data_IF_307216827815
#
_entry.id   IF_307216827815
#
_cell.length_a   1.000
_cell.length_b   1.000
_cell.length_c   1.000
_cell.angle_alpha   90.00
_cell.angle_beta   90.00
_cell.angle_gamma   90.00
#
_symmetry.space_group_name_H-M   'P 1'
#
loop_
_entity.id
_entity.type
_entity.pdbx_description
1 polymer ?
#
# COMPACT_ATOMS: atom_id res chain seq x y z
N UNK A 1 5.21 -21.15 10.24
CA UNK A 1 4.88 -19.59 10.06
C UNK A 1 5.09 -18.69 8.87
N UNK A 2 3.40 -18.97 7.97
CA UNK A 2 2.96 -18.14 7.24
C UNK A 2 3.32 -16.53 7.60
N UNK A 3 4.05 -15.55 6.91
CA UNK A 3 4.35 -14.59 7.46
C UNK A 3 2.80 -13.89 7.51
N UNK A 4 3.19 -12.51 8.46
CA UNK A 4 2.00 -11.71 8.33
C UNK A 4 1.77 -11.13 7.20
N UNK A 5 1.41 -11.64 5.89
CA UNK A 5 1.50 -11.74 5.21
C UNK A 5 0.26 -10.80 4.46
N UNK A 6 -0.46 -9.70 5.05
CA UNK A 6 -1.59 -8.71 5.06
C UNK A 6 -0.86 -7.13 4.74
N UNK A 7 0.12 -7.00 5.65
CA UNK A 7 0.77 -6.16 5.96
C UNK A 7 2.11 -5.20 5.18
N UNK A 8 2.78 -6.36 5.08
CA UNK A 8 4.18 -6.11 4.11
C UNK A 8 4.24 -5.06 3.67
N UNK A 9 3.24 -4.92 2.61
CA UNK A 9 3.09 -3.81 0.99
C UNK A 9 3.05 -2.56 1.44
N UNK A 10 2.01 -2.56 3.33
CA UNK A 10 2.21 -0.81 3.53
C UNK A 10 3.60 -0.54 4.46
N UNK A 11 4.06 -1.45 5.17
CA UNK A 11 5.30 -1.01 5.68
C UNK A 11 6.39 -0.49 4.30
N UNK A 12 6.23 -1.08 3.51
CA UNK A 12 7.62 -0.83 2.68
C UNK A 12 7.03 0.72 2.07
N UNK A 13 5.89 0.81 1.37
CA UNK A 13 5.10 1.81 1.33
C UNK A 13 5.57 3.08 1.44
N UNK A 14 5.00 2.71 3.09
CA UNK A 14 5.25 3.66 4.02
C UNK A 14 7.00 3.82 4.15
N UNK A 15 7.89 3.20 3.91
CA UNK A 15 9.43 3.24 3.92
C UNK A 15 9.55 4.24 3.08
N UNK A 16 9.45 4.10 1.49
CA UNK A 16 9.16 4.63 0.65
C UNK A 16 8.85 6.08 0.74
N UNK A 17 8.49 6.48 1.44
CA UNK A 17 8.30 8.17 1.69
C UNK A 17 7.91 8.25 3.37
N UNK A 18 9.08 7.68 3.80
CA UNK A 18 9.48 7.98 5.55
C UNK A 18 8.22 8.18 6.55
N UNK A 19 7.70 7.33 6.19
CA UNK A 19 5.99 7.44 6.64
C UNK A 19 5.73 6.06 7.78
N UNK A 20 6.91 5.60 7.87
CA UNK A 20 7.07 3.92 8.70
C UNK A 20 6.39 3.97 10.30
N UNK A 21 6.59 5.08 10.80
CA UNK A 21 6.67 5.54 11.98
C UNK A 21 4.42 5.20 12.09
N UNK A 22 4.25 5.65 11.16
CA UNK A 22 2.63 5.84 11.12
C UNK A 22 2.30 4.35 10.61
N UNK A 23 3.14 3.18 10.18
CA UNK A 23 2.90 2.04 10.47
C UNK A 23 1.47 1.17 11.23
N UNK A 24 2.16 1.32 12.40
CA UNK A 24 1.48 0.69 13.68
C UNK A 24 0.18 1.89 13.91
N UNK A 25 0.06 3.08 13.20
CA UNK A 25 -1.63 3.79 13.43
C UNK A 25 -2.17 3.43 12.05
N UNK A 26 -1.55 3.39 11.13
CA UNK A 26 -2.64 2.43 10.10
C UNK A 26 -2.98 1.39 9.91
N UNK A 27 -2.12 -0.04 11.07
CA UNK A 27 -2.61 -0.85 11.03
C UNK A 27 -3.57 -0.94 12.37
N UNK A 28 -3.22 -0.65 13.15
CA UNK A 28 -3.78 -0.41 14.82
C UNK A 28 -5.50 0.37 14.98
N UNK A 29 -5.22 1.68 14.19
CA UNK A 29 -5.99 2.70 14.76
C UNK A 29 -7.04 2.73 13.62
N UNK A 30 -6.72 2.56 12.53
CA UNK A 30 -7.12 2.50 11.05
C UNK A 30 -6.90 0.95 10.40
N UNK A 31 -6.95 0.29 11.37
CA UNK A 31 -6.67 -1.23 10.38
C UNK A 31 -6.64 -1.69 8.85
N UNK A 32 -5.72 -0.66 8.07
CA UNK A 32 -5.38 -1.02 7.04
C UNK A 32 -4.69 -2.09 6.55
N UNK A 33 -5.59 -3.24 5.83
CA UNK A 33 -4.53 -4.49 5.98
C UNK A 33 -4.44 -4.84 4.18
N UNK A 34 -5.53 -3.82 3.74
CA UNK A 34 -5.37 -3.68 2.12
C UNK A 34 -5.02 -2.88 1.39
N UNK A 35 -4.89 -2.51 0.35
CA UNK A 35 -5.27 -0.84 -0.43
C UNK A 35 -6.41 -0.82 -1.20
N UNK A 36 -7.46 -1.41 -0.73
CA UNK A 36 -9.30 -0.74 -0.39
C UNK A 36 -9.31 -0.11 0.60
N UNK A 37 -8.72 -0.38 1.87
CA UNK A 37 -9.00 0.49 2.87
C UNK A 37 -8.90 1.96 2.80
N UNK A 38 -7.58 2.23 2.18
CA UNK A 38 -7.31 3.54 1.94
C UNK A 38 -8.21 4.31 0.71
N UNK A 39 -8.96 3.40 0.14
CA UNK A 39 -10.41 4.44 -0.06
C UNK A 39 -11.35 4.79 0.61
N UNK A 40 -11.71 3.97 2.13
CA UNK A 40 -12.77 4.70 2.97
C UNK A 40 -11.27 5.53 3.94
N UNK A 41 -10.19 5.41 3.91
CA UNK A 41 -9.50 6.54 4.70
C UNK A 41 -9.79 7.66 4.36
N UNK A 42 -10.31 8.96 5.35
CA UNK A 42 -10.33 10.47 4.79
C UNK A 42 -9.36 11.10 5.36
N UNK A 43 -8.91 12.42 5.06
CA UNK A 43 -8.26 13.20 5.62
C UNK A 43 -8.20 13.21 7.40
N UNK A 44 -9.36 13.68 7.78
CA UNK A 44 -9.81 13.34 9.38
C UNK A 44 -9.00 12.02 9.97
N UNK A 45 -9.51 10.95 9.25
CA UNK A 45 -8.67 9.95 10.08
C UNK A 45 -7.03 9.70 10.50
N UNK A 46 -6.43 10.68 9.11
CA UNK A 46 -5.12 10.84 9.14
C UNK A 46 -4.82 11.41 10.17
N UNK A 47 -5.76 12.87 10.07
CA UNK A 47 -5.15 13.98 11.20
C UNK A 47 -5.14 13.18 12.46
N UNK A 48 -6.58 12.44 12.93
CA UNK A 48 -6.58 11.74 14.36
C UNK A 48 -5.24 11.11 14.68
N UNK A 49 -4.80 10.20 13.82
CA UNK A 49 -3.66 9.07 14.35
C UNK A 49 -2.12 10.02 13.86
N UNK A 50 -2.23 11.93 13.87
CA UNK A 50 -1.30 12.69 14.02
C UNK A 50 -0.51 12.80 12.40
N UNK A 51 -0.88 12.41 11.54
CA UNK A 51 -0.54 13.00 10.12
C UNK A 51 -0.99 14.11 9.87
N UNK A 52 -0.11 15.26 9.81
CA UNK A 52 -0.41 16.54 9.17
C UNK A 52 -0.45 16.06 7.61
N UNK A 53 -0.70 17.54 7.30
CA UNK A 53 -1.10 17.72 5.64
C UNK A 53 0.46 17.51 4.73
N UNK A 54 1.81 17.44 5.42
CA UNK A 54 2.72 17.35 4.79
C UNK A 54 3.20 15.65 4.40
N UNK A 55 2.68 15.16 5.80
CA UNK A 55 2.49 13.69 5.46
C UNK A 55 1.30 12.85 5.16
N UNK A 56 0.03 13.21 5.38
CA UNK A 56 -0.79 12.99 4.43
C UNK A 56 -0.57 12.87 3.09
N UNK A 57 0.01 14.30 2.41
CA UNK A 57 0.65 13.98 1.35
C UNK A 57 1.22 13.25 0.14
N UNK A 58 2.10 12.69 1.01
CA UNK A 58 3.32 11.77 1.01
C UNK A 58 3.14 10.74 1.13
N UNK A 59 2.12 10.85 1.42
CA UNK A 59 1.08 8.66 1.90
C UNK A 59 0.25 8.70 0.68
N UNK A 60 -0.74 9.65 0.22
CA UNK A 60 -1.19 9.79 -0.80
C UNK A 60 -0.57 9.43 -2.70
N UNK A 61 0.93 10.30 -2.43
CA UNK A 61 1.64 10.03 -4.06
C UNK A 61 1.89 8.44 -3.75
N UNK A 62 2.83 8.12 -2.91
CA UNK A 62 2.93 6.59 -2.34
C UNK A 62 1.92 5.81 -2.74
N UNK A 63 0.46 5.78 -2.43
CA UNK A 63 -0.77 5.02 -2.66
C UNK A 63 -1.04 5.44 -4.05
N UNK A 64 -0.89 6.69 -4.59
CA UNK A 64 -1.07 6.34 -6.50
C UNK A 64 -0.47 5.95 -7.24
N UNK A 65 0.96 5.76 -6.55
CA UNK A 65 2.28 5.39 -7.54
C UNK A 65 1.98 3.39 -7.31
N UNK A 66 1.78 3.16 -6.23
CA UNK A 66 1.28 1.82 -5.65
C UNK A 66 0.30 0.95 -6.86
N UNK A 67 -1.17 1.71 -6.42
CA UNK A 67 -2.49 1.49 -7.31
C UNK A 67 -2.02 1.70 -9.04
N UNK A 68 -0.96 2.58 -9.57
CA UNK A 68 -0.46 2.53 -10.98
C UNK A 68 -0.13 1.34 -11.19
N UNK A 69 0.76 0.96 -10.44
CA UNK A 69 1.67 -0.54 -10.30
C UNK A 69 1.16 -1.60 -10.33
N UNK A 70 0.11 -1.92 -9.45
CA UNK A 70 -0.87 -2.71 -9.56
C UNK A 70 -1.69 -2.85 -10.85
N UNK A 71 -2.27 -1.76 -11.88
CA UNK A 71 -2.65 -1.88 -12.35
C UNK A 71 -2.29 -2.42 -13.45
N UNK A 72 -0.83 -2.36 -13.62
CA UNK A 72 0.48 -2.69 -14.97
C UNK A 72 0.92 -4.11 -14.57
N UNK A 73 0.37 -4.78 -13.73
CA UNK A 73 0.88 -6.09 -13.32
C UNK A 73 -0.79 -7.01 -13.55
N UNK A 74 -1.89 -6.80 -13.68
CA UNK A 74 -3.03 -6.88 -14.38
C UNK A 74 -3.20 -7.50 -16.21
N UNK A 75 -2.21 -6.88 -16.42
CA UNK A 75 -1.90 -7.58 -18.09
C UNK A 75 -0.94 -8.28 -17.61
N UNK A 76 0.40 -7.94 -17.46
CA UNK A 76 1.39 -9.03 -17.21
C UNK A 76 1.11 -9.95 -16.28
N UNK A 77 0.13 -10.83 -16.42
CA UNK A 77 -0.42 -12.12 -16.43
C UNK A 77 -1.11 -13.09 -17.62
N UNK A 78 -0.20 -12.77 -18.71
CA UNK A 78 -0.14 -13.83 -20.04
C UNK A 78 1.27 -14.71 -19.42
N UNK A 79 0.67 -15.95 -18.48
CA UNK A 79 0.42 -16.80 -19.13
C UNK A 79 1.68 -17.11 -19.66
N UNK A 80 2.44 -18.08 -19.10
CA UNK A 80 3.36 -19.18 -19.78
C UNK A 80 3.29 -19.40 -21.02
N UNK A 81 4.16 -19.49 -22.20
CA UNK A 81 4.01 -19.60 -22.85
C UNK A 81 5.68 -19.74 -23.66
N UNK A 82 6.34 -20.73 -23.10
CA UNK A 82 7.91 -21.14 -23.48
C UNK A 82 7.35 -21.71 -24.89
N UNK A 83 7.66 -21.74 -26.17
CA UNK A 83 7.80 -22.43 -27.27
C UNK A 83 9.01 -23.56 -26.78
N UNK A 84 8.56 -24.58 -26.78
CA UNK A 84 8.62 -25.78 -26.01
C UNK A 84 9.27 -26.15 -28.28
N UNK A 85 10.58 -26.82 -27.95
CA UNK A 85 10.68 -27.02 -29.78
C UNK A 85 10.95 -28.80 -29.55
N UNK A 86 9.94 -28.91 -30.65
CA UNK A 86 10.21 -29.74 -31.72
C UNK A 86 8.76 -30.36 -32.69
#
# INVERSE_FOLDING_TARGET
MQPEEGTGWLLELLSEVQLQQYFLRLRDDLNVTRLSHFEYVKNEDLEKIGMGRPGQRRLWEAVKRRKALCKRKSWMSKDEGQPTPW
#
